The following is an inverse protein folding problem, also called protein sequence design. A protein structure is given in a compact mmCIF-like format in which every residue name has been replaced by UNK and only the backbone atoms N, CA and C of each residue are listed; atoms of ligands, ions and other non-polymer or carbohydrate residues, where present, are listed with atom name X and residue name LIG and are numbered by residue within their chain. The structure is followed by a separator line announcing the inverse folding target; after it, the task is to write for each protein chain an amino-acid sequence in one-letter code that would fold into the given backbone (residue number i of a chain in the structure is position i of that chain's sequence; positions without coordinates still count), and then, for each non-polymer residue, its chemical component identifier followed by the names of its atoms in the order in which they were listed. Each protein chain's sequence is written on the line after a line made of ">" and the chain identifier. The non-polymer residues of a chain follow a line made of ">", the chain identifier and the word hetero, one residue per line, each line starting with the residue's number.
data_IF_405133145358
#
_entry.id   IF_405133145358
#
_cell.length_a   1.000
_cell.length_b   1.000
_cell.length_c   1.000
_cell.angle_alpha   90.00
_cell.angle_beta   90.00
_cell.angle_gamma   90.00
#
_symmetry.space_group_name_H-M   'P 1'
#
loop_
_entity.id
_entity.type
_entity.pdbx_description
1 polymer ?
#
# COMPACT_ATOMS: atom_id res chain seq x y z
N UNK A 1 18.17 -17.46 1.96
CA UNK A 1 17.61 -15.81 0.87
C UNK A 1 16.15 -16.18 0.68
N UNK A 2 15.31 -14.78 0.81
CA UNK A 2 14.02 -14.35 0.86
C UNK A 2 13.48 -14.52 -0.86
N UNK A 3 12.76 -15.23 -1.26
CA UNK A 3 12.70 -15.65 -2.43
C UNK A 3 11.64 -14.60 -2.89
N UNK A 4 12.10 -13.28 -4.21
CA UNK A 4 11.39 -12.18 -4.36
C UNK A 4 10.45 -12.22 -5.27
N UNK A 5 9.07 -11.86 -4.95
CA UNK A 5 7.79 -12.04 -5.31
C UNK A 5 7.18 -10.82 -6.35
N UNK A 6 7.56 -9.96 -5.80
CA UNK A 6 7.22 -8.79 -6.52
C UNK A 6 8.44 -7.63 -6.51
N UNK A 7 8.77 -7.07 -7.65
CA UNK A 7 9.81 -5.75 -7.87
C UNK A 7 9.26 -4.95 -8.57
N UNK A 8 8.97 -3.56 -8.37
CA UNK A 8 9.29 -2.39 -9.24
C UNK A 8 10.93 -1.76 -9.59
N UNK A 9 10.99 -1.21 -10.88
CA UNK A 9 12.39 -0.96 -10.57
C UNK A 9 12.23 0.35 -11.81
N UNK A 10 12.46 1.51 -10.76
CA UNK A 10 12.09 3.22 -11.59
C UNK A 10 11.06 3.16 -12.30
N UNK A 11 9.66 2.44 -11.46
CA UNK A 11 8.65 3.20 -11.80
C UNK A 11 8.08 4.44 -11.92
N UNK A 12 7.34 5.21 -12.96
CA UNK A 12 7.19 6.42 -12.95
C UNK A 12 5.52 6.19 -13.41
N UNK A 13 5.21 6.95 -13.00
CA UNK A 13 3.45 7.55 -13.90
C UNK A 13 3.02 8.64 -13.79
N UNK A 14 3.00 9.13 -14.67
CA UNK A 14 2.83 10.77 -14.89
C UNK A 14 1.39 10.97 -15.57
N UNK A 15 0.68 11.67 -15.43
CA UNK A 15 -0.85 11.76 -15.85
C UNK A 15 -1.03 13.26 -16.47
N UNK A 16 -1.57 12.86 -17.75
CA UNK A 16 -1.69 13.91 -18.58
C UNK A 16 -2.34 15.22 -18.38
N UNK A 17 -2.38 16.22 -17.99
CA UNK A 17 -3.75 17.35 -17.65
C UNK A 17 -3.31 18.29 -18.66
N UNK A 18 -4.22 19.25 -18.66
CA UNK A 18 -4.45 20.43 -19.32
C UNK A 18 -3.11 21.34 -19.15
N UNK A 19 -2.30 21.93 -17.92
CA UNK A 19 -1.25 22.08 -18.15
C UNK A 19 -0.06 21.76 -18.26
N UNK A 20 0.34 20.28 -18.83
CA UNK A 20 1.11 19.42 -18.77
C UNK A 20 1.37 18.08 -18.55
N UNK A 21 1.91 17.56 -17.29
CA UNK A 21 2.02 16.36 -17.13
C UNK A 21 2.50 16.59 -15.38
N UNK A 22 1.30 15.58 -14.42
CA UNK A 22 1.76 15.46 -13.22
C UNK A 22 2.18 14.22 -13.26
N UNK A 23 3.53 14.71 -12.58
CA UNK A 23 4.60 13.16 -12.10
C UNK A 23 3.74 12.67 -11.05
N UNK A 24 2.89 11.38 -10.75
CA UNK A 24 2.36 11.22 -9.23
C UNK A 24 2.88 10.06 -8.50
N UNK A 25 3.65 9.62 -9.78
CA UNK A 25 5.04 8.62 -9.09
C UNK A 25 6.51 8.73 -9.68
N UNK A 26 7.54 9.24 -9.32
CA UNK A 26 8.95 9.27 -9.78
C UNK A 26 9.64 8.02 -9.77
N UNK A 27 10.44 7.22 -10.60
CA UNK A 27 11.55 6.66 -9.81
C UNK A 27 11.47 5.60 -8.61
N UNK A 28 10.09 5.19 -8.56
CA UNK A 28 10.22 4.51 -6.99
C UNK A 28 10.89 2.69 -7.64
N UNK A 29 11.47 2.52 -6.88
CA UNK A 29 11.89 1.18 -6.95
C UNK A 29 11.72 0.42 -5.66
N UNK A 30 10.96 -0.32 -5.34
CA UNK A 30 10.87 -1.56 -4.17
C UNK A 30 10.88 -3.28 -4.37
N UNK A 31 11.37 -3.94 -3.36
CA UNK A 31 11.23 -5.26 -3.63
C UNK A 31 10.21 -5.93 -2.40
N UNK A 32 9.17 -6.61 -2.52
CA UNK A 32 9.01 -7.26 -1.78
C UNK A 32 9.09 -8.98 -2.38
N UNK A 33 9.25 -9.85 -0.96
CA UNK A 33 9.61 -11.04 -1.19
C UNK A 33 8.58 -11.65 -0.61
N UNK A 34 8.40 -13.35 -1.04
CA UNK A 34 7.19 -14.25 -0.54
C UNK A 34 6.74 -13.98 1.07
N UNK A 35 5.48 -14.37 1.18
CA UNK A 35 5.54 -14.04 2.75
C UNK A 35 5.83 -12.88 3.82
N UNK A 36 6.24 -11.81 2.92
CA UNK A 36 6.47 -10.43 3.25
C UNK A 36 5.54 -9.77 3.75
N UNK A 37 5.72 -8.97 4.69
CA UNK A 37 4.57 -7.79 4.68
C UNK A 37 5.00 -6.79 4.56
N UNK A 38 5.70 -5.70 3.46
CA UNK A 38 5.99 -4.71 2.87
C UNK A 38 4.48 -3.44 2.98
N UNK A 39 5.20 -2.32 4.18
CA UNK A 39 4.05 -1.38 3.88
C UNK A 39 4.82 -0.02 3.47
N UNK A 40 3.77 0.71 2.29
CA UNK A 40 4.02 2.30 2.05
C UNK A 40 3.34 3.45 2.69
N UNK A 41 4.16 3.82 3.23
CA UNK A 41 3.52 4.93 3.96
C UNK A 41 3.49 6.53 3.32
N UNK A 42 2.75 7.42 4.10
CA UNK A 42 3.41 8.75 3.73
C UNK A 42 1.77 9.55 4.21
N UNK A 43 1.96 11.10 3.28
CA UNK A 43 0.64 11.67 3.17
C UNK A 43 -0.26 11.71 2.48
N UNK A 44 -1.60 11.64 2.19
CA UNK A 44 -2.40 11.78 1.51
C UNK A 44 -2.13 12.95 0.15
N UNK A 45 -2.59 11.12 -1.22
CA UNK A 45 -1.91 12.21 -2.37
C UNK A 45 -0.75 12.48 -2.53
N UNK A 46 0.33 11.20 -2.00
CA UNK A 46 1.71 11.08 -2.22
C UNK A 46 1.79 9.81 -2.87
N UNK A 47 1.24 9.40 -3.52
CA UNK A 47 1.22 8.71 -5.05
C UNK A 47 1.25 6.98 -4.83
N UNK A 48 0.60 6.71 -3.18
CA UNK A 48 0.57 5.68 -3.21
C UNK A 48 -0.13 4.57 -3.78
N UNK A 49 -1.56 4.96 -3.88
CA UNK A 49 -2.78 3.92 -4.66
C UNK A 49 -2.31 4.19 -5.94
N UNK A 50 -1.55 5.40 -6.63
CA UNK A 50 -1.40 5.20 -7.77
C UNK A 50 -0.49 3.79 -8.72
N UNK A 51 0.89 3.70 -7.33
CA UNK A 51 1.61 2.46 -7.21
C UNK A 51 0.82 1.41 -7.21
N UNK A 52 0.14 1.04 -6.38
CA UNK A 52 -1.13 0.17 -6.40
C UNK A 52 -1.53 -0.13 -7.74
N UNK A 53 -2.55 0.46 -7.85
CA UNK A 53 -2.82 0.48 -9.09
C UNK A 53 -2.24 0.56 -10.52
N UNK A 54 -0.79 0.97 -11.00
CA UNK A 54 -0.33 0.46 -11.72
C UNK A 54 0.17 -1.15 -11.68
N UNK A 55 0.45 -1.78 -10.34
CA UNK A 55 1.06 -3.02 -10.56
C UNK A 55 -0.42 -3.87 -11.39
N UNK A 56 -1.43 -3.50 -11.28
CA UNK A 56 -2.77 -4.40 -12.15
C UNK A 56 -3.10 -3.48 -13.67
N UNK A 57 -2.33 -2.35 -13.62
CA UNK A 57 -2.91 -1.52 -14.54
C UNK A 57 -4.37 -1.12 -14.44
N UNK A 58 -4.82 -0.46 -13.42
CA UNK A 58 -6.43 -0.44 -12.92
C UNK A 58 -6.27 1.16 -12.90
N UNK A 59 -5.06 2.13 -13.63
CA UNK A 59 -5.29 3.68 -13.40
C UNK A 59 -6.51 3.83 -14.20
N UNK A 60 -7.19 5.25 -13.43
CA UNK A 60 -8.63 5.33 -14.05
C UNK A 60 -8.63 6.58 -15.43
N UNK A 61 -7.24 6.73 -15.57
CA UNK A 61 -7.46 7.19 -17.49
C UNK A 61 -6.59 6.92 -18.66
N UNK A 62 -7.14 7.13 -19.73
CA UNK A 62 -6.08 6.12 -21.08
C UNK A 62 -5.00 7.47 -20.97
N UNK A 63 -4.69 8.82 -20.54
CA UNK A 63 -3.81 9.55 -20.46
C UNK A 63 -2.61 9.41 -19.25
N UNK A 64 -2.56 8.33 -18.81
CA UNK A 64 -1.29 7.92 -18.06
C UNK A 64 -0.29 7.32 -18.80
N UNK A 65 1.35 7.95 -18.72
CA UNK A 65 2.57 7.80 -19.42
C UNK A 65 3.11 6.64 -17.79
N UNK A 66 3.13 5.28 -17.97
CA UNK A 66 3.78 4.58 -17.25
C UNK A 66 5.26 4.25 -18.39
N UNK A 67 5.98 3.93 -16.90
CA UNK A 67 7.76 4.08 -17.51
C UNK A 67 8.11 3.03 -16.46
N UNK A 68 8.95 2.59 -16.72
CA UNK A 68 9.73 1.46 -15.82
C UNK A 68 9.42 0.21 -15.91
N UNK A 69 9.84 -0.95 -14.65
CA UNK A 69 9.33 -2.34 -15.25
C UNK A 69 8.48 -2.89 -13.85
N UNK A 70 7.96 -4.00 -13.77
CA UNK A 70 7.03 -4.45 -12.60
C UNK A 70 7.09 -5.83 -13.04
N UNK A 71 8.14 -6.30 -12.46
CA UNK A 71 8.67 -7.80 -12.29
C UNK A 71 7.58 -8.74 -11.29
N UNK A 72 6.34 -9.35 -11.53
CA UNK A 72 6.17 -10.39 -10.56
C UNK A 72 6.61 -11.92 -10.90
N UNK A 73 6.77 -12.98 -9.90
CA UNK A 73 7.47 -13.86 -9.57
C UNK A 73 8.67 -13.93 -11.22
N UNK A 74 9.44 -12.81 -11.44
CA UNK A 74 10.44 -13.06 -11.94
C UNK A 74 10.22 -12.15 -13.26
N UNK A 75 8.68 -12.15 -13.88
CA UNK A 75 8.49 -12.43 -15.64
C UNK A 75 7.96 -10.67 -14.94
N UNK A 76 8.21 -9.48 -16.24
CA UNK A 76 7.80 -8.32 -16.50
C UNK A 76 6.48 -8.32 -17.21
N UNK A 77 5.33 -8.26 -15.96
CA UNK A 77 4.02 -7.88 -16.11
C UNK A 77 3.34 -6.50 -17.20
N UNK A 78 4.73 -6.00 -17.72
CA UNK A 78 4.27 -4.60 -18.24
C UNK A 78 4.27 -5.17 -19.57
N UNK A 79 4.84 -6.32 -20.17
CA UNK A 79 4.78 -6.70 -21.44
C UNK A 79 3.32 -7.68 -21.56
N UNK A 80 2.77 -8.13 -20.52
CA UNK A 80 1.50 -8.76 -20.70
C UNK A 80 0.53 -8.25 -21.44
N UNK A 81 -0.27 -8.84 -22.36
CA UNK A 81 -1.55 -8.58 -22.88
C UNK A 81 -2.17 -8.73 -21.66
N UNK A 82 -3.62 -7.72 -22.16
CA UNK A 82 -5.00 -7.84 -20.72
C UNK A 82 -5.26 -9.42 -20.74
N UNK A 83 -5.22 -10.07 -21.61
CA UNK A 83 -5.76 -11.61 -21.25
C UNK A 83 -4.54 -12.46 -20.37
N UNK A 84 -3.59 -11.93 -20.32
CA UNK A 84 -2.63 -12.71 -19.44
C UNK A 84 -2.69 -11.96 -18.11
N UNK A 85 -2.66 -10.33 -17.94
CA UNK A 85 -3.44 -10.14 -17.10
C UNK A 85 -4.50 -10.24 -16.33
N UNK A 86 -5.73 -11.11 -17.20
CA UNK A 86 -6.91 -11.45 -16.56
C UNK A 86 -6.68 -12.79 -15.57
N UNK A 87 -5.77 -13.43 -16.21
CA UNK A 87 -5.39 -14.66 -15.56
C UNK A 87 -4.37 -14.44 -14.28
N UNK A 88 -3.58 -13.05 -13.96
CA UNK A 88 -3.05 -13.01 -12.83
C UNK A 88 -4.29 -12.12 -11.46
N UNK A 89 -4.47 -11.78 -12.42
CA UNK A 89 -5.96 -10.34 -11.27
C UNK A 89 -7.05 -11.55 -10.66
N UNK A 90 -6.89 -11.04 -9.44
CA UNK A 90 -7.64 -11.52 -8.41
C UNK A 90 -7.27 -13.46 -8.22
N UNK A 91 -5.89 -13.84 -9.12
CA UNK A 91 -5.79 -15.55 -9.01
C UNK A 91 -3.99 -15.19 -8.09
N UNK A 92 -3.81 -14.50 -8.29
CA UNK A 92 -2.21 -14.43 -8.38
C UNK A 92 -1.94 -13.19 -7.11
N UNK A 93 -2.58 -12.18 -7.44
CA UNK A 93 -2.34 -10.66 -7.37
C UNK A 93 -4.17 -10.05 -6.53
N UNK A 94 -4.49 -10.34 -5.59
CA UNK A 94 -5.50 -9.70 -4.85
C UNK A 94 -5.16 -8.53 -4.05
N UNK A 95 -6.75 -7.56 -4.86
CA UNK A 95 -6.41 -6.08 -4.09
C UNK A 95 -7.78 -5.56 -3.21
N UNK A 96 -7.55 -5.21 -2.19
CA UNK A 96 -8.42 -4.52 -1.14
C UNK A 96 -8.34 -3.16 -1.77
N UNK A 97 -9.84 -2.49 -2.22
CA UNK A 97 -9.59 -0.95 -2.45
C UNK A 97 -9.81 -0.24 -1.20
N UNK A 98 -9.69 0.98 -1.28
CA UNK A 98 -9.75 1.91 -0.10
C UNK A 98 -10.99 2.31 0.38
N UNK A 99 -12.23 1.77 -0.85
CA UNK A 99 -13.48 2.02 -0.57
C UNK A 99 -14.21 0.73 -0.75
N UNK A 100 -14.99 0.07 0.25
CA UNK A 100 -16.00 -0.92 0.15
C UNK A 100 -16.77 -1.11 -0.43
N UNK A 101 -17.64 -0.02 -0.28
CA UNK A 101 -18.79 0.62 -1.48
C UNK A 101 -18.80 0.17 -2.96
N UNK A 102 -17.53 0.93 -3.24
CA UNK A 102 -17.50 1.03 -4.69
C UNK A 102 -17.19 -0.40 -5.08
N UNK A 103 -16.63 -1.55 -4.72
CA UNK A 103 -15.83 -3.03 -4.75
C UNK A 103 -17.39 -3.88 -4.64
N UNK A 104 -18.01 -3.31 -3.98
CA UNK A 104 -19.35 -4.67 -4.20
C UNK A 104 -20.48 -4.58 -4.93
N UNK A 105 -21.08 -5.15 -5.40
CA UNK A 105 -22.38 -4.93 -6.62
C UNK A 105 -23.59 -5.22 -6.29
N UNK A 106 -24.54 -4.18 -5.71
CA UNK A 106 -25.41 -3.84 -4.71
C UNK A 106 -26.68 -4.28 -5.22
N UNK A 107 -26.87 -5.45 -6.34
CA UNK A 107 -27.90 -6.30 -6.76
C UNK A 107 -27.69 -7.33 -6.72
N UNK A 108 -26.57 -8.02 -6.15
CA UNK A 108 -26.17 -9.13 -5.40
C UNK A 108 -25.85 -9.74 -4.04
N UNK A 109 -26.43 -10.58 -3.28
CA UNK A 109 -25.51 -10.96 -2.62
C UNK A 109 -24.55 -10.87 -2.33
N UNK A 110 -23.94 -10.96 -0.92
CA UNK A 110 -22.64 -10.81 -0.79
C UNK A 110 -21.90 -12.30 -0.80
N UNK A 111 -22.88 -13.63 -0.36
CA UNK A 111 -22.04 -14.74 -0.44
C UNK A 111 -22.33 -14.87 -1.97
N UNK A 112 -22.91 -14.56 -2.78
CA UNK A 112 -22.57 -15.00 -4.47
C UNK A 112 -21.53 -14.20 -4.85
N UNK A 113 -21.13 -12.77 -4.36
CA UNK A 113 -20.07 -11.73 -4.74
C UNK A 113 -18.59 -12.82 -4.77
N UNK A 114 -18.95 -13.45 -3.45
CA UNK A 114 -17.30 -14.23 -2.98
C UNK A 114 -17.44 -15.84 -3.89
N UNK A 115 -18.38 -16.28 -3.80
CA UNK A 115 -18.84 -17.91 -4.40
C UNK A 115 -18.38 -17.73 -5.94
N UNK A 116 -18.97 -16.20 -6.97
CA UNK A 116 -18.17 -16.21 -8.28
C UNK A 116 -16.76 -16.55 -8.02
N UNK A 117 -16.03 -15.96 -7.40
CA UNK A 117 -14.96 -15.80 -7.67
C UNK A 117 -13.94 -17.13 -7.20
N UNK A 118 -14.65 -18.48 -6.30
CA UNK A 118 -14.35 -19.31 -6.05
C UNK A 118 -14.81 -20.60 -6.70
N UNK A 119 -15.66 -20.23 -7.49
CA UNK A 119 -16.36 -20.61 -9.27
C UNK A 119 -15.29 -20.48 -10.41
N UNK A 120 -14.41 -19.58 -10.15
CA UNK A 120 -13.74 -19.81 -11.74
C UNK A 120 -12.79 -21.05 -11.01
N UNK A 121 -12.60 -21.44 -10.63
CA UNK A 121 -11.34 -22.48 -10.04
C UNK A 121 -12.26 -24.14 -9.95
N UNK A 122 -13.06 -24.17 -11.15
CA UNK A 122 -13.35 -25.79 -11.56
C UNK A 122 -14.02 -26.60 -10.29
N UNK A 123 -15.12 -25.64 -9.05
CA UNK A 123 -15.10 -26.44 -7.84
C UNK A 123 -17.08 -26.49 -8.66
N UNK A 124 -17.78 -27.46 -7.74
CA UNK A 124 -19.44 -27.33 -7.53
C UNK A 124 -19.77 -26.18 -6.75
N UNK A 125 -20.96 -26.02 -7.14
CA UNK A 125 -21.77 -24.49 -6.64
C UNK A 125 -21.86 -25.07 -4.95
N UNK A 126 -22.25 -26.40 -4.34
CA UNK A 126 -21.89 -26.59 -3.06
C UNK A 126 -20.84 -26.65 -2.30
N UNK A 127 -19.38 -26.88 -2.69
CA UNK A 127 -18.28 -26.21 -2.36
C UNK A 127 -17.88 -25.18 -2.23
N UNK A 128 -18.36 -24.87 -3.71
CA UNK A 128 -17.94 -22.67 -3.02
C UNK A 128 -18.80 -22.04 -2.17
N UNK A 129 -20.24 -22.62 -2.09
CA UNK A 129 -20.90 -22.13 -0.85
C UNK A 129 -20.49 -22.53 0.43
N UNK A 130 -20.02 -23.73 0.65
CA UNK A 130 -18.97 -24.29 1.91
C UNK A 130 -17.87 -23.00 2.03
N UNK A 131 -17.19 -22.76 1.10
CA UNK A 131 -16.20 -22.24 1.15
C UNK A 131 -16.35 -20.65 1.52
N UNK A 132 -17.66 -19.82 0.70
CA UNK A 132 -18.20 -18.61 1.70
C UNK A 132 -18.14 -18.61 3.16
N UNK A 133 -18.86 -19.81 3.30
CA UNK A 133 -19.52 -19.87 4.88
C UNK A 133 -18.03 -19.69 5.66
N UNK A 134 -17.19 -20.44 5.45
CA UNK A 134 -15.51 -21.14 5.85
C UNK A 134 -14.99 -19.36 5.93
N UNK A 135 -14.94 -18.87 4.90
CA UNK A 135 -14.10 -17.93 4.51
C UNK A 135 -14.74 -16.53 5.39
N UNK A 136 -16.17 -16.40 5.45
CA UNK A 136 -16.74 -15.58 6.53
C UNK A 136 -16.47 -15.83 8.14
N UNK A 137 -16.03 -16.97 8.50
CA UNK A 137 -15.94 -17.29 9.75
C UNK A 137 -14.14 -16.83 10.02
N UNK A 138 -13.54 -17.32 8.90
CA UNK A 138 -12.47 -16.75 8.74
C UNK A 138 -12.19 -15.16 9.01
N UNK A 139 -12.80 -14.33 8.35
CA UNK A 139 -12.58 -13.20 8.48
C UNK A 139 -13.56 -12.28 9.70
N UNK A 140 -13.88 -13.36 10.78
CA UNK A 140 -14.89 -12.92 11.85
C UNK A 140 -16.00 -12.52 11.90
N UNK A 141 -17.06 -12.53 10.42
CA UNK A 141 -18.57 -12.15 10.15
C UNK A 141 -18.94 -12.92 11.65
N UNK A 142 -20.00 -11.96 11.95
CA UNK A 142 -20.95 -12.07 12.93
C UNK A 142 -22.10 -13.21 12.08
N UNK A 143 -22.61 -14.22 12.33
CA UNK A 143 -24.06 -15.04 11.62
C UNK A 143 -23.54 -15.56 10.08
N UNK A 144 -21.87 -15.46 9.86
CA UNK A 144 -21.48 -16.12 8.65
C UNK A 144 -22.66 -16.45 7.62
N UNK A 145 -23.06 -17.42 8.04
CA UNK A 145 -24.18 -18.42 6.79
C UNK A 145 -25.10 -17.64 6.92
N UNK A 146 -25.86 -16.69 7.60
CA UNK A 146 -26.98 -15.89 7.20
C UNK A 146 -26.55 -14.44 6.27
N UNK A 147 -25.41 -14.15 6.84
CA UNK A 147 -24.64 -12.76 6.11
C UNK A 147 -24.50 -13.28 4.68
N UNK A 148 -24.43 -14.59 4.01
CA UNK A 148 -23.90 -14.95 2.97
C UNK A 148 -25.45 -14.68 2.33
N UNK A 149 -26.26 -14.19 2.82
CA UNK A 149 -27.77 -14.06 1.64
C UNK A 149 -27.99 -12.37 1.70
N UNK A 150 -27.07 -11.45 2.53
CA UNK A 150 -27.77 -10.59 2.94
C UNK A 150 -26.82 -9.57 1.73
N UNK A 151 -27.71 -8.68 1.20
CA UNK A 151 -26.64 -7.33 0.12
C UNK A 151 -26.15 -6.39 0.93
N UNK A 152 -25.34 -6.11 0.00
CA UNK A 152 -24.35 -4.87 0.68
C UNK A 152 -24.68 -3.65 1.38
N UNK A 153 -26.06 -3.42 1.00
CA UNK A 153 -26.60 -2.13 1.45
C UNK A 153 -27.28 -2.64 3.23
N UNK A 154 -27.76 -3.94 3.47
CA UNK A 154 -28.04 -4.19 4.44
C UNK A 154 -26.54 -4.98 5.64
N UNK A 155 -25.47 -4.39 5.35
CA UNK A 155 -24.07 -5.01 6.17
C UNK A 155 -23.75 -3.22 6.41
N UNK A 156 -22.90 -3.06 7.90
CA UNK A 156 -22.32 -2.33 7.94
C UNK A 156 -20.86 -1.98 7.17
N UNK A 157 -20.06 -1.11 7.50
CA UNK A 157 -19.39 -0.49 6.73
C UNK A 157 -18.20 -1.39 7.00
N UNK A 158 -18.14 -1.38 8.62
CA UNK A 158 -16.93 -3.02 8.94
C UNK A 158 -17.96 -4.07 7.99
N UNK A 159 -18.68 -4.78 8.40
CA UNK A 159 -19.08 -6.20 7.34
C UNK A 159 -18.85 -6.18 5.71
N UNK A 160 -19.10 -5.06 5.30
CA UNK A 160 -18.52 -5.00 3.61
C UNK A 160 -16.90 -5.32 3.54
N UNK A 161 -16.31 -4.46 4.54
CA UNK A 161 -15.02 -4.91 4.51
C UNK A 161 -14.45 -6.28 4.43
N UNK A 162 -14.84 -6.97 5.67
CA UNK A 162 -14.88 -8.64 5.73
C UNK A 162 -15.19 -9.25 4.85
N UNK A 163 -16.52 -8.75 4.11
CA UNK A 163 -16.80 -9.60 2.27
C UNK A 163 -15.81 -9.14 1.67
N UNK A 164 -15.14 -7.57 1.34
CA UNK A 164 -14.19 -7.74 0.50
C UNK A 164 -13.04 -8.30 0.89
N UNK A 165 -12.30 -8.41 2.05
CA UNK A 165 -11.25 -9.03 2.49
C UNK A 165 -11.79 -10.87 2.44
N UNK A 166 -12.70 -10.89 2.54
CA UNK A 166 -13.52 -12.82 2.16
C UNK A 166 -13.21 -12.84 0.69
N UNK A 167 -13.51 -12.16 -0.17
CA UNK A 167 -13.48 -11.98 -1.69
C UNK A 167 -12.59 -12.23 -2.20
N UNK A 168 -11.21 -11.11 -1.97
CA UNK A 168 -10.25 -11.14 -2.16
C UNK A 168 -9.14 -12.66 -1.90
N UNK A 169 -9.61 -13.08 -0.39
CA UNK A 169 -8.74 -13.83 -0.01
C UNK A 169 -9.27 -15.56 -0.63
N UNK A 170 -10.54 -15.81 -1.30
CA UNK A 170 -11.38 -16.89 -1.84
C UNK A 170 -10.13 -18.10 -3.12
N UNK A 171 -9.22 -16.92 -3.51
CA UNK A 171 -8.24 -17.85 -4.06
C UNK A 171 -7.10 -17.96 -3.91
N UNK A 172 -6.42 -17.85 -2.54
CA UNK A 172 -5.31 -17.67 -1.86
C UNK A 172 -4.53 -16.97 -3.05
N UNK A 173 -4.35 -15.96 -3.15
CA UNK A 173 -3.55 -15.34 -4.11
C UNK A 173 -1.99 -15.03 -3.20
N UNK A 174 -0.98 -14.74 -3.48
CA UNK A 174 0.13 -14.65 -3.60
C UNK A 174 0.64 -13.47 -3.30
N UNK A 175 0.01 -12.57 -3.68
CA UNK A 175 0.10 -11.25 -3.04
C UNK A 175 -1.11 -10.70 -3.01
N UNK A 176 -1.14 -10.12 -2.06
CA UNK A 176 -2.46 -8.19 -1.72
C UNK A 176 -2.19 -7.31 -1.50
N UNK A 177 -2.78 -6.68 -2.37
CA UNK A 177 -2.50 -5.23 -2.10
C UNK A 177 -3.43 -4.80 -1.59
N UNK A 178 -3.28 -3.92 -0.25
CA UNK A 178 -4.59 -3.34 0.53
C UNK A 178 -4.21 -1.72 0.64
N UNK A 179 -5.48 -1.25 0.19
CA UNK A 179 -4.45 0.39 -0.15
C UNK A 179 -5.95 0.76 0.65
N UNK A 180 -5.20 1.37 2.18
CA UNK A 180 -5.97 2.24 2.94
C UNK A 180 -7.31 0.90 3.91
N UNK A 181 -6.66 -0.37 3.64
CA UNK A 181 -7.68 -1.43 4.07
C UNK A 181 -8.56 -0.94 5.53
N UNK A 182 -8.29 -0.05 6.24
CA UNK A 182 -9.01 0.79 7.36
C UNK A 182 -9.75 1.95 7.77
N UNK A 183 -9.31 2.76 6.35
CA UNK A 183 -9.75 3.76 6.42
C UNK A 183 -11.61 3.99 7.04
N UNK A 184 -11.89 5.26 7.74
CA UNK A 184 -13.07 5.28 8.07
C UNK A 184 -13.58 3.77 8.98
N UNK A 185 -12.81 3.34 9.27
CA UNK A 185 -13.37 2.21 10.53
C UNK A 185 -13.02 2.25 12.19
N UNK A 186 -13.82 1.95 12.91
CA UNK A 186 -13.57 2.13 14.36
C UNK A 186 -12.06 1.13 14.99
N UNK A 187 -11.52 1.58 16.06
CA UNK A 187 -10.12 1.21 16.23
C UNK A 187 -10.63 -0.06 16.80
N UNK A 188 -11.28 -0.81 16.64
CA UNK A 188 -11.49 -2.38 16.87
C UNK A 188 -11.67 -3.15 15.90
N UNK A 189 -12.41 -2.97 14.48
CA UNK A 189 -12.17 -3.30 13.27
C UNK A 189 -11.02 -3.28 12.78
N UNK A 190 -10.31 -2.36 12.86
CA UNK A 190 -9.21 -2.15 12.44
C UNK A 190 -7.95 -3.28 13.03
N UNK A 191 -7.81 -3.02 14.23
CA UNK A 191 -6.90 -4.26 14.93
C UNK A 191 -7.96 -5.82 14.72
N UNK A 192 -8.90 -6.04 13.99
CA UNK A 192 -9.67 -7.27 13.31
C UNK A 192 -8.66 -7.58 11.98
N UNK A 193 -9.04 -6.21 11.67
CA UNK A 193 -8.42 -6.61 9.71
C UNK A 193 -6.80 -7.01 9.85
N UNK A 194 -6.34 -6.43 11.38
CA UNK A 194 -4.36 -6.40 10.93
C UNK A 194 -4.56 -7.75 11.68
N UNK A 195 -5.50 -8.76 12.40
CA UNK A 195 -5.48 -9.77 12.78
C UNK A 195 -5.61 -11.33 11.25
N UNK A 196 -6.49 -10.35 10.19
CA UNK A 196 -6.44 -11.28 9.29
C UNK A 196 -5.17 -11.15 8.16
N UNK A 197 -4.62 -10.14 7.83
CA UNK A 197 -3.42 -9.90 7.65
C UNK A 197 -2.43 -10.65 7.68
N UNK A 198 -2.30 -10.81 9.56
CA UNK A 198 -1.30 -11.49 9.97
C UNK A 198 -1.48 -13.37 9.61
N UNK A 199 -2.73 -13.35 9.94
CA UNK A 199 -3.29 -14.83 9.47
C UNK A 199 -2.86 -15.44 7.65
N UNK A 200 -3.07 -14.25 7.15
CA UNK A 200 -3.20 -14.62 5.74
C UNK A 200 -1.47 -14.77 5.50
N UNK A 201 -0.58 -14.13 5.71
CA UNK A 201 0.95 -14.00 5.63
C UNK A 201 1.32 -15.75 6.33
N UNK A 202 1.14 -15.93 7.65
CA UNK A 202 1.09 -16.74 8.65
C UNK A 202 0.66 -18.28 8.32
N UNK A 203 -0.74 -18.37 7.62
CA UNK A 203 -1.22 -19.81 7.34
C UNK A 203 -1.16 -19.45 6.07
N UNK A 204 -1.13 -18.88 5.19
CA UNK A 204 -1.48 -19.07 3.52
C UNK A 204 0.06 -18.73 2.74
N UNK A 205 0.56 -18.03 3.60
CA UNK A 205 2.24 -17.61 2.85
C UNK A 205 1.92 -16.89 2.12
N UNK A 206 1.14 -15.68 2.12
CA UNK A 206 0.85 -14.55 1.17
C UNK A 206 1.69 -13.45 1.66
N UNK A 207 1.69 -12.99 0.64
CA UNK A 207 2.85 -11.31 0.71
C UNK A 207 1.61 -10.79 0.85
N UNK A 208 1.92 -9.41 1.39
CA UNK A 208 1.40 -8.29 1.61
C UNK A 208 1.82 -6.82 1.26
N UNK A 209 1.32 -6.07 0.02
CA UNK A 209 1.70 -4.88 0.53
C UNK A 209 0.17 -3.59 1.04
N UNK A 210 0.93 -3.26 2.25
CA UNK A 210 0.01 -2.56 2.88
C UNK A 210 0.10 -0.98 2.31
N UNK A 211 -0.69 -0.25 2.02
CA UNK A 211 -0.90 1.24 1.65
C UNK A 211 -1.47 1.81 2.85
N UNK A 212 -1.21 2.71 3.88
CA UNK A 212 -1.55 3.33 5.03
C UNK A 212 -1.15 4.75 5.53
N UNK A 213 -2.01 5.22 5.98
CA UNK A 213 -1.01 6.62 6.54
C UNK A 213 -0.98 6.44 7.95
N UNK A 214 -1.83 5.02 8.75
CA UNK A 214 -1.32 4.95 9.91
C UNK A 214 -0.32 4.17 10.55
N UNK A 215 0.92 4.82 10.60
CA UNK A 215 2.24 4.20 11.34
C UNK A 215 2.24 3.28 12.66
N UNK A 216 0.93 3.18 13.42
CA UNK A 216 0.65 2.73 14.69
C UNK A 216 0.74 1.08 13.93
N UNK A 217 -0.18 1.15 13.09
CA UNK A 217 -0.56 -0.63 11.82
C UNK A 217 1.04 -0.96 11.46
N UNK A 218 1.39 -0.63 10.55
CA UNK A 218 2.72 -0.27 10.60
C UNK A 218 4.00 -0.86 11.18
N UNK A 219 4.20 -0.49 12.35
CA UNK A 219 5.03 -0.95 13.86
C UNK A 219 4.07 -2.63 14.15
N UNK A 220 2.87 -2.65 13.90
CA UNK A 220 2.25 -3.93 14.70
C UNK A 220 2.61 -5.03 13.16
N UNK A 221 2.77 -4.69 12.06
CA UNK A 221 2.18 -6.08 10.97
C UNK A 221 3.62 -6.05 9.85
N UNK A 222 3.77 -5.40 9.59
CA UNK A 222 5.41 -4.86 8.36
C UNK A 222 5.98 -5.12 8.99
N UNK A 223 7.17 -6.17 7.63
CA UNK A 223 8.35 -6.40 8.23
C UNK A 223 9.39 -5.44 7.57
N UNK A 224 9.15 -4.86 6.71
CA UNK A 224 9.39 -3.29 5.45
C UNK A 224 8.57 -2.29 5.82
N UNK A 225 9.35 -0.98 5.38
CA UNK A 225 8.63 -0.20 5.10
C UNK A 225 9.45 0.64 4.42
N UNK A 226 8.63 1.45 3.03
CA UNK A 226 8.79 2.45 2.43
C UNK A 226 8.24 3.71 2.83
N UNK A 227 8.79 5.05 3.11
CA UNK A 227 8.44 6.53 3.23
C UNK A 227 8.27 7.40 1.55
N UNK A 228 7.04 7.48 1.50
CA UNK A 228 6.45 8.07 0.62
C UNK A 228 6.71 9.52 0.50
N UNK A 229 6.85 10.79 -0.26
CA UNK A 229 6.64 12.25 -0.26
C UNK A 229 6.61 12.63 -1.42
N UNK A 230 5.48 13.03 -1.76
CA UNK A 230 5.56 13.83 -3.31
C UNK A 230 5.41 13.06 -4.66
N UNK A 231 5.33 11.54 -4.47
CA UNK A 231 5.48 10.74 -5.29
C UNK A 231 6.94 9.99 -5.91
N UNK A 232 7.94 10.05 -4.44
CA UNK A 232 8.92 9.32 -4.29
C UNK A 232 8.99 8.94 -2.67
N UNK A 233 9.73 7.42 -2.98
CA UNK A 233 10.48 7.08 -1.70
C UNK A 233 11.39 7.58 -1.56
N UNK A 234 11.37 8.38 0.22
CA UNK A 234 12.51 9.18 0.34
C UNK A 234 13.33 8.51 1.36
N UNK A 235 12.69 7.43 1.87
CA UNK A 235 13.48 6.59 2.66
C UNK A 235 12.89 4.97 2.48
N UNK A 236 13.25 3.79 2.90
CA UNK A 236 12.80 2.35 3.01
C UNK A 236 13.79 1.67 3.69
N UNK A 237 13.20 1.00 4.41
CA UNK A 237 14.37 0.03 5.39
C UNK A 237 13.05 -0.96 6.19
N UNK A 238 13.78 -2.13 7.06
CA UNK A 238 13.32 -2.34 7.91
C UNK A 238 12.11 -1.62 8.58
N UNK A 239 11.00 -2.26 9.29
CA UNK A 239 10.29 -1.91 10.22
C UNK A 239 10.83 -1.10 11.20
N UNK A 240 12.33 -1.32 11.70
CA UNK A 240 13.25 -1.26 13.01
C UNK A 240 14.20 0.14 12.55
N UNK A 241 14.68 0.33 11.12
CA UNK A 241 15.44 1.20 10.51
C UNK A 241 14.09 2.57 10.85
N UNK A 242 12.77 2.47 10.22
CA UNK A 242 12.35 3.34 9.86
C UNK A 242 11.49 3.95 11.34
N UNK A 243 11.40 3.47 12.69
CA UNK A 243 10.57 3.63 13.70
C UNK A 243 12.28 4.29 14.19
N UNK A 244 12.92 3.73 14.66
CA UNK A 244 14.05 3.32 15.48
C UNK A 244 15.08 4.68 15.27
N UNK A 245 15.61 4.29 13.76
CA UNK A 245 16.41 5.63 13.63
C UNK A 245 16.51 5.92 12.00
N UNK A 246 15.59 6.81 12.22
CA UNK A 246 15.43 7.13 10.62
C UNK A 246 16.11 8.24 10.16
N UNK A 247 16.44 8.30 9.04
CA UNK A 247 17.52 8.92 8.53
C UNK A 247 17.27 10.11 7.55
N UNK A 248 16.17 10.47 6.88
CA UNK A 248 14.89 11.42 6.26
C UNK A 248 14.66 12.42 6.93
N UNK A 249 14.56 13.46 6.62
CA UNK A 249 13.78 14.82 7.84
C UNK A 249 12.48 14.75 8.03
N UNK A 250 12.37 13.83 6.57
CA UNK A 250 10.19 13.74 6.60
C UNK A 250 10.60 12.86 7.80
N UNK A 251 10.69 12.25 7.38
CA UNK A 251 10.14 10.17 8.24
C UNK A 251 10.79 10.63 9.89
N UNK A 252 11.96 11.29 9.93
CA UNK A 252 12.06 12.13 11.54
C UNK A 252 11.12 13.29 11.91
N UNK A 253 10.53 13.55 11.02
CA UNK A 253 8.93 14.66 11.26
C UNK A 253 7.57 14.24 11.55
N UNK A 254 7.48 12.77 10.51
CA UNK A 254 6.71 11.82 10.73
C UNK A 254 6.32 11.12 12.19
N UNK A 255 7.61 10.69 12.39
CA UNK A 255 7.79 9.70 13.75
C UNK A 255 7.67 10.50 14.95
N UNK A 256 7.86 11.90 15.29
CA UNK A 256 7.85 12.97 15.87
C UNK A 256 6.18 13.17 16.26
N UNK A 257 5.75 13.20 15.20
CA UNK A 257 4.20 13.76 14.85
C UNK A 257 3.51 12.59 15.56
N UNK A 258 3.70 10.95 15.82
CA UNK A 258 3.38 9.73 16.20
C UNK A 258 2.73 10.05 17.89
N UNK A 259 1.37 10.07 18.10
CA UNK A 259 1.13 9.87 19.68
C UNK A 259 1.84 8.69 20.76
N UNK A 260 2.66 9.21 20.92
CA UNK A 260 3.58 8.54 22.24
C UNK A 260 2.62 8.37 23.58
N UNK A 261 2.74 7.34 23.41
CA UNK A 261 2.07 6.53 24.80
C UNK A 261 2.25 7.36 26.26
N UNK A 262 3.56 8.16 26.30
CA UNK A 262 4.17 8.90 27.59
C UNK A 262 3.41 10.07 27.65
N UNK A 263 2.62 10.61 28.60
CA UNK A 263 2.01 11.80 28.91
C UNK A 263 2.81 12.74 28.70
N UNK A 264 2.67 13.22 27.47
CA UNK A 264 3.43 14.66 27.39
C UNK A 264 2.77 15.70 27.48
N UNK A 265 2.29 16.25 28.03
CA UNK A 265 1.56 17.84 27.73
C UNK A 265 2.51 18.63 26.95
N UNK A 266 1.84 18.71 25.91
CA UNK A 266 2.06 19.14 24.19
C UNK A 266 1.28 19.13 23.34
N UNK A 267 0.86 19.94 22.04
CA UNK A 267 0.44 19.85 21.22
C UNK A 267 0.85 19.02 20.32
N UNK A 268 0.41 18.45 19.93
CA UNK A 268 0.80 17.15 18.73
C UNK A 268 1.88 18.48 17.41
N UNK A 269 2.97 18.05 17.50
CA UNK A 269 3.91 18.59 16.30
C UNK A 269 3.47 18.05 15.02
N UNK A 270 2.81 19.09 14.48
CA UNK A 270 2.51 18.89 12.86
C UNK A 270 3.28 19.34 12.06
N UNK A 271 3.49 18.90 10.87
CA UNK A 271 4.39 19.18 9.55
C UNK A 271 4.10 20.48 9.07
N UNK A 272 4.63 21.41 9.68
CA UNK A 272 4.27 22.88 8.63
C UNK A 272 4.24 22.36 6.88
N UNK A 273 3.79 23.52 6.22
CA UNK A 273 3.38 23.87 5.15
C UNK A 273 2.37 22.85 4.08
N UNK A 274 2.45 22.51 2.75
CA UNK A 274 1.75 21.57 2.14
C UNK A 274 2.27 20.83 1.26
N UNK A 275 1.85 19.91 1.14
CA UNK A 275 2.79 19.31 -0.35
C UNK A 275 2.74 19.37 -1.60
N UNK A 276 4.01 19.86 -2.48
CA UNK A 276 4.06 20.18 -3.54
C UNK A 276 3.11 20.04 -5.11
N UNK A 277 2.69 20.74 -5.65
CA UNK A 277 2.09 20.01 -6.60
C UNK A 277 2.79 19.16 -7.50
N UNK A 278 2.65 18.38 -7.87
CA UNK A 278 3.78 17.08 -8.54
C UNK A 278 3.68 17.04 -9.94
N UNK A 279 4.18 18.24 -10.40
CA UNK A 279 4.05 18.86 -11.82
C UNK A 279 5.90 18.24 -12.26
N UNK A 280 5.96 17.88 -13.58
CA UNK A 280 7.18 17.23 -13.80
C UNK A 280 7.97 18.20 -13.69
N UNK A 281 8.45 19.30 -13.56
CA UNK A 281 9.15 20.44 -13.64
C UNK A 281 9.90 20.95 -12.08
N UNK A 282 9.61 19.95 -11.04
CA UNK A 282 9.88 19.76 -9.79
C UNK A 282 11.51 19.76 -10.20
N UNK A 283 12.32 20.86 -9.84
CA UNK A 283 13.81 20.52 -9.65
C UNK A 283 14.20 20.28 -7.91
N UNK A 284 15.36 19.76 -8.00
CA UNK A 284 16.05 19.47 -6.31
C UNK A 284 14.97 18.50 -5.74
N UNK A 285 15.21 18.65 -3.87
CA UNK A 285 14.77 17.84 -3.35
C UNK A 285 12.90 18.03 -2.99
N UNK A 286 12.32 17.18 -3.48
CA UNK A 286 10.72 17.68 -3.00
C UNK A 286 10.43 17.76 -2.09
N UNK A 287 11.00 17.73 -0.64
CA UNK A 287 10.98 18.13 0.92
C UNK A 287 11.27 19.68 1.16
N UNK A 288 12.38 19.94 0.38
CA UNK A 288 12.79 21.18 0.54
C UNK A 288 11.82 22.49 0.91
N UNK A 289 10.79 22.61 0.81
CA UNK A 289 9.75 23.68 1.21
C UNK A 289 9.23 23.57 2.54
N UNK A 290 9.51 22.17 2.86
CA UNK A 290 9.31 21.74 4.50
C UNK A 290 10.15 21.22 5.45
N UNK A 291 11.47 21.31 4.59
CA UNK A 291 12.42 20.75 5.42
C UNK A 291 13.24 21.31 6.78
N UNK A 292 13.23 21.67 7.83
CA UNK A 292 14.01 22.06 8.81
C UNK A 292 15.85 22.10 8.50
N UNK A 293 16.04 21.44 7.65
CA UNK A 293 17.39 21.30 7.52
C UNK A 293 17.77 21.26 6.13
N UNK A 294 16.70 22.18 5.43
CA UNK A 294 17.17 22.79 3.85
C UNK A 294 18.94 23.68 3.86
N UNK A 295 19.69 22.92 2.70
CA UNK A 295 20.64 23.54 2.64
C UNK A 295 20.13 24.17 0.46
N UNK A 296 21.23 25.01 -0.03
CA UNK A 296 21.07 25.62 -1.43
C UNK A 296 21.14 24.58 -2.43
N UNK A 297 21.76 23.19 -2.30
CA UNK A 297 21.85 22.53 -3.84
C UNK A 297 20.17 21.35 -2.98
N UNK A 298 19.83 21.55 -2.26
CA UNK A 298 18.30 20.89 -2.36
C UNK A 298 17.40 21.71 -3.45
N UNK A 299 17.48 22.99 -3.46
CA UNK A 299 16.64 23.66 -4.48
C UNK A 299 17.01 23.15 -5.88
N UNK A 300 17.95 23.07 -6.10
CA UNK A 300 18.70 22.56 -7.53
C UNK A 300 18.97 21.26 -7.82
N UNK A 301 19.51 20.35 -6.96
CA UNK A 301 19.67 18.78 -7.23
C UNK A 301 18.71 17.90 -6.88
N UNK A 302 18.54 17.14 -7.47
CA UNK A 302 17.90 15.98 -6.87
C UNK A 302 18.72 15.02 -6.19
N UNK A 303 18.21 14.84 -4.54
CA UNK A 303 19.01 13.94 -3.85
C UNK A 303 19.17 12.45 -4.36
N UNK A 304 20.85 12.11 -4.31
CA UNK A 304 21.05 10.56 -4.62
C UNK A 304 20.42 9.65 -3.78
N UNK A 305 20.05 8.62 -3.78
CA UNK A 305 20.02 7.28 -2.99
C UNK A 305 21.17 7.09 -2.22
N UNK A 306 20.96 7.08 -0.87
CA UNK A 306 22.35 6.48 -0.05
C UNK A 306 21.68 5.07 0.78
N UNK A 307 22.61 4.13 0.13
CA UNK A 307 22.32 2.98 0.84
C UNK A 307 23.60 2.49 2.24
N UNK A 308 22.48 2.81 3.73
CA UNK A 308 22.98 2.72 4.58
C UNK A 308 23.40 1.22 5.27
N UNK A 309 22.53 -0.03 4.90
CA UNK A 309 22.76 -1.35 4.98
C UNK A 309 21.75 -2.18 3.68
N UNK A 310 21.70 -3.38 3.72
CA UNK A 310 21.42 -4.34 2.76
C UNK A 310 19.40 -3.89 2.61
N UNK A 311 19.23 -3.22 3.84
CA UNK A 311 17.79 -3.12 3.82
C UNK A 311 17.27 -1.94 3.80
N UNK A 312 18.75 -0.90 4.16
CA UNK A 312 18.14 0.56 4.87
C UNK A 312 18.80 1.75 3.80
N UNK A 313 17.91 2.59 2.81
CA UNK A 313 18.26 3.50 2.27
C UNK A 313 17.28 4.53 2.14
N UNK A 314 18.03 5.53 1.81
CA UNK A 314 17.47 6.81 2.11
C UNK A 314 18.11 8.49 1.11
N UNK A 315 17.03 9.16 0.53
CA UNK A 315 17.07 10.36 -0.39
C UNK A 315 17.48 11.68 0.17
N UNK A 316 18.45 12.06 0.63
CA UNK A 316 19.00 13.39 1.36
C UNK A 316 20.44 13.40 0.96
N UNK A 317 20.77 15.13 0.76
CA UNK A 317 21.97 16.09 0.45
C UNK A 317 22.89 15.67 2.00
N UNK A 318 21.84 16.15 3.00
CA UNK A 318 22.60 15.99 4.76
C UNK A 318 23.64 14.80 4.56
N UNK A 319 23.73 14.09 4.52
CA UNK A 319 24.41 12.56 4.75
C UNK A 319 25.62 12.96 3.80
N UNK A 320 26.27 13.75 2.38
CA UNK A 320 27.20 13.57 1.70
C UNK A 320 27.73 14.98 2.62
N UNK A 321 27.47 15.64 3.85
CA UNK A 321 28.52 16.75 4.40
C UNK A 321 28.12 16.92 6.03
N UNK A 322 28.79 15.82 6.91
CA UNK A 322 29.47 16.25 8.03
C UNK A 322 28.03 16.53 9.06
N UNK A 323 28.29 15.93 10.21
CA UNK A 323 27.47 15.95 11.86
C UNK A 323 27.31 17.30 11.76
N UNK A 324 26.31 18.28 11.71
CA UNK A 324 25.95 19.29 12.31
C UNK A 324 24.98 18.43 13.63
N UNK A 325 26.03 18.16 14.57
CA UNK A 325 25.52 18.13 16.11
C UNK A 325 25.48 19.36 16.41
N UNK A 326 23.75 19.57 17.24
CA UNK A 326 23.71 20.69 17.92
C UNK A 326 21.93 20.70 18.66
#
# INVERSE_FOLDING_TARGET
>A
MNEELLRLKNLCVDYKVKEGYLSAVKSVSLTINKGEVFAIVGESGCGKSTIAHSILRLLPDRNEVVKGNIFFNGEDINEYTDKQLEKIRGKEIGMIFQNPLDSLNPVYTTGFQVAEGIMLGNVTREEAWNRVVKLYNDVKMSDAEKRTKSFPHELSGGMRQRVMIAMMISRTPKLIIADEPTTALDVTIEAQILNIIRKLRDDFNTSVMLITHNFGLVAEVADKVAVMYAGEIVEQGTVFDIFDDPKHPYTKLLMKALPRKTKHEGRLKTIDGTVPRLTTDIQGCRFENRCPYKIDICEEIDPSNIIVSESHSFRCHLSEGGESDE
#
